data_IF_929022305117
#
_entry.id   IF_929022305117
#
_cell.length_a   1.000
_cell.length_b   1.000
_cell.length_c   1.000
_cell.angle_alpha   90.00
_cell.angle_beta   90.00
_cell.angle_gamma   90.00
#
_symmetry.space_group_name_H-M   'P 1'
#
loop_
_entity.id
_entity.type
_entity.pdbx_description
1 polymer ?
#
# COMPACT_ATOMS: atom_id res chain seq x y z
N UNK A 1 19.89 10.05 -30.61
CA UNK A 1 19.87 8.47 -29.84
C UNK A 1 18.68 7.88 -29.86
N UNK A 2 18.88 6.63 -30.73
CA UNK A 2 17.81 5.96 -31.08
C UNK A 2 17.32 5.09 -30.13
N UNK A 3 15.86 5.07 -30.00
CA UNK A 3 15.05 4.45 -29.06
C UNK A 3 15.39 3.09 -28.65
N UNK A 4 16.01 3.14 -27.14
CA UNK A 4 16.29 2.04 -26.94
C UNK A 4 15.37 0.46 -26.42
N UNK A 5 13.87 0.57 -26.61
CA UNK A 5 12.73 -0.09 -26.93
C UNK A 5 12.40 -0.66 -28.67
N UNK A 6 13.07 -0.30 -29.10
CA UNK A 6 13.22 -0.66 -30.90
C UNK A 6 13.96 -1.71 -31.00
N UNK A 7 14.86 -0.92 -30.18
CA UNK A 7 16.63 -2.12 -30.33
C UNK A 7 16.68 -3.23 -29.56
N UNK A 8 15.80 -2.74 -28.42
CA UNK A 8 15.70 -4.03 -27.38
C UNK A 8 14.74 -5.21 -27.87
N UNK A 9 13.98 -5.16 -28.58
CA UNK A 9 12.50 -6.20 -28.50
C UNK A 9 12.47 -6.77 -30.17
N UNK A 10 13.35 -6.05 -30.97
CA UNK A 10 13.13 -6.28 -32.20
C UNK A 10 14.95 -6.09 -33.09
N UNK A 11 15.50 -6.28 -32.57
CA UNK A 11 16.96 -6.52 -33.29
C UNK A 11 17.56 -7.87 -33.83
N UNK A 12 17.66 -8.67 -35.08
CA UNK A 12 18.33 -9.30 -35.88
C UNK A 12 18.79 -10.39 -34.74
N UNK A 13 19.26 -11.18 -34.43
CA UNK A 13 19.93 -12.71 -34.17
C UNK A 13 21.54 -12.30 -34.56
N UNK A 14 22.25 -12.39 -33.45
CA UNK A 14 23.64 -12.75 -33.89
C UNK A 14 24.20 -14.08 -33.10
N UNK A 15 25.03 -14.67 -34.55
CA UNK A 15 25.47 -16.16 -34.47
C UNK A 15 26.10 -16.90 -33.12
N UNK A 16 25.60 -17.79 -32.82
CA UNK A 16 25.67 -18.80 -31.61
C UNK A 16 27.78 -18.45 -31.39
N UNK A 17 27.59 -18.13 -30.08
CA UNK A 17 28.98 -18.73 -29.41
C UNK A 17 29.53 -19.65 -27.99
N UNK A 18 29.82 -20.58 -28.49
CA UNK A 18 30.08 -21.93 -27.48
C UNK A 18 30.88 -21.64 -26.47
N UNK A 19 30.18 -21.84 -25.45
CA UNK A 19 31.22 -21.52 -23.92
C UNK A 19 30.89 -22.59 -22.65
N UNK A 20 32.22 -23.26 -22.34
CA UNK A 20 31.98 -24.78 -21.53
C UNK A 20 31.51 -24.17 -20.32
N UNK A 21 30.96 -25.67 -19.07
CA UNK A 21 30.42 -25.13 -18.23
C UNK A 21 31.01 -25.08 -16.75
N UNK A 22 30.64 -24.14 -15.66
CA UNK A 22 31.11 -23.66 -14.37
C UNK A 22 31.31 -22.21 -14.20
N UNK A 23 31.19 -21.51 -14.71
CA UNK A 23 30.79 -20.38 -13.98
C UNK A 23 29.39 -19.78 -14.39
N UNK A 24 28.69 -18.80 -13.68
CA UNK A 24 27.45 -17.80 -13.83
C UNK A 24 28.53 -16.68 -14.58
N UNK A 25 28.70 -16.91 -16.11
CA UNK A 25 29.18 -16.25 -17.04
C UNK A 25 27.90 -15.34 -17.66
N UNK A 26 27.70 -14.25 -17.07
CA UNK A 26 26.66 -12.90 -17.74
C UNK A 26 25.81 -12.58 -16.44
N UNK A 27 25.70 -12.57 -15.28
CA UNK A 27 24.43 -11.92 -14.36
C UNK A 27 25.15 -11.44 -13.22
N UNK A 28 26.67 -11.67 -13.22
CA UNK A 28 27.45 -10.85 -12.15
C UNK A 28 27.03 -9.50 -12.13
N UNK A 29 26.39 -8.27 -13.16
CA UNK A 29 25.72 -6.90 -12.82
C UNK A 29 24.56 -6.96 -12.24
N UNK A 30 24.05 -7.88 -11.60
CA UNK A 30 23.00 -7.99 -10.15
C UNK A 30 23.46 -7.41 -8.85
N UNK A 31 24.67 -8.28 -8.78
CA UNK A 31 25.66 -7.72 -7.69
C UNK A 31 25.50 -6.40 -7.29
N UNK A 32 25.71 -5.56 -8.79
CA UNK A 32 26.13 -3.64 -8.49
C UNK A 32 24.79 -3.23 -7.89
N UNK A 33 23.51 -4.04 -7.79
CA UNK A 33 22.61 -3.70 -8.06
C UNK A 33 21.72 -3.66 -6.49
N UNK A 34 22.36 -4.49 -5.72
CA UNK A 34 22.07 -5.27 -4.31
C UNK A 34 21.34 -3.72 -3.42
N UNK A 35 22.11 -2.71 -3.64
CA UNK A 35 21.90 -1.66 -2.89
C UNK A 35 20.15 -0.61 -3.43
N UNK A 36 19.98 -1.15 -4.73
CA UNK A 36 18.44 -0.67 -4.87
C UNK A 36 17.53 -1.54 -5.54
N UNK A 37 18.37 -2.46 -6.11
CA UNK A 37 17.47 -3.51 -6.14
C UNK A 37 16.50 -4.64 -4.97
N UNK A 38 17.08 -4.41 -3.53
CA UNK A 38 16.87 -4.83 -2.89
C UNK A 38 16.02 -6.24 -3.04
N UNK A 39 14.64 -6.80 -2.77
CA UNK A 39 14.10 -7.86 -2.58
C UNK A 39 14.16 -8.98 -4.33
N UNK A 40 14.55 -7.69 -5.04
CA UNK A 40 14.18 -7.76 -6.36
C UNK A 40 15.91 -9.25 -6.72
N UNK A 41 16.82 -8.35 -6.29
CA UNK A 41 17.91 -9.08 -6.64
C UNK A 41 18.28 -10.79 -6.80
N UNK A 42 17.71 -11.67 -5.14
CA UNK A 42 17.61 -12.63 -4.58
C UNK A 42 16.97 -13.20 -5.78
N UNK A 43 15.41 -12.69 -5.84
CA UNK A 43 14.19 -13.14 -6.55
C UNK A 43 14.77 -13.24 -8.25
N UNK A 44 15.52 -12.26 -9.11
CA UNK A 44 15.85 -12.64 -10.17
C UNK A 44 16.90 -13.59 -10.22
N UNK A 45 18.13 -14.02 -9.19
CA UNK A 45 19.15 -14.73 -9.38
C UNK A 45 18.36 -15.90 -9.12
N UNK A 46 17.52 -16.21 -8.58
CA UNK A 46 17.11 -17.68 -8.17
C UNK A 46 16.02 -17.97 -9.64
N UNK A 47 15.76 -16.90 -10.13
CA UNK A 47 14.90 -17.31 -11.36
C UNK A 47 16.05 -17.72 -12.80
N UNK A 48 17.18 -16.84 -12.55
CA UNK A 48 17.96 -17.10 -13.82
C UNK A 48 18.68 -18.29 -13.65
N UNK A 49 18.84 -18.45 -11.95
CA UNK A 49 19.59 -20.03 -11.99
C UNK A 49 18.66 -21.19 -12.42
N UNK A 50 17.32 -21.12 -12.64
CA UNK A 50 16.32 -21.75 -13.07
C UNK A 50 15.99 -22.07 -14.37
N UNK A 51 16.76 -21.04 -15.03
CA UNK A 51 17.01 -21.58 -16.69
C UNK A 51 18.46 -21.71 -17.13
N UNK A 52 18.17 -22.78 -18.71
CA UNK A 52 18.98 -22.94 -19.30
C UNK A 52 20.08 -22.00 -19.78
N UNK A 53 21.76 -22.08 -19.34
CA UNK A 53 22.67 -21.43 -20.20
C UNK A 53 22.39 -21.05 -21.77
N UNK A 54 22.99 -19.80 -21.91
CA UNK A 54 23.54 -18.80 -21.39
C UNK A 54 22.91 -17.88 -20.88
N UNK A 55 23.13 -17.44 -19.52
CA UNK A 55 22.37 -16.38 -18.92
C UNK A 55 22.39 -15.37 -19.72
N UNK A 56 21.18 -14.43 -19.43
CA UNK A 56 21.21 -12.95 -20.06
C UNK A 56 22.05 -11.73 -19.62
N UNK A 57 22.29 -10.58 -20.46
CA UNK A 57 23.71 -10.04 -20.14
C UNK A 57 22.80 -9.06 -19.65
N UNK A 58 22.72 -7.97 -19.23
CA UNK A 58 22.38 -6.50 -18.66
C UNK A 58 21.53 -5.84 -20.32
N UNK A 59 20.84 -4.71 -19.88
CA UNK A 59 20.32 -3.66 -20.82
C UNK A 59 19.64 -4.59 -21.92
N UNK A 60 19.69 -4.57 -23.56
CA UNK A 60 19.24 -4.28 -25.01
C UNK A 60 19.41 -6.50 -24.47
N UNK A 61 20.26 -6.77 -24.84
CA UNK A 61 20.40 -8.14 -24.84
C UNK A 61 19.22 -8.99 -23.68
N UNK A 62 19.35 -8.62 -22.42
CA UNK A 62 18.77 -9.22 -21.05
C UNK A 62 16.87 -8.94 -21.54
N UNK A 63 16.76 -7.50 -22.11
CA UNK A 63 15.36 -7.44 -22.73
C UNK A 63 15.02 -8.64 -23.95
N UNK A 64 15.86 -8.80 -24.66
CA UNK A 64 15.30 -9.39 -25.54
C UNK A 64 15.11 -10.81 -25.16
N UNK A 65 16.25 -11.33 -24.35
CA UNK A 65 15.89 -12.35 -23.94
C UNK A 65 15.37 -12.87 -23.47
N UNK A 66 14.37 -12.07 -21.88
CA UNK A 66 13.20 -12.15 -21.39
C UNK A 66 12.05 -12.14 -22.55
N UNK A 67 12.37 -11.34 -23.16
CA UNK A 67 10.65 -11.07 -24.81
C UNK A 67 11.26 -13.01 -25.71
N UNK A 68 12.17 -13.48 -25.64
CA UNK A 68 11.99 -15.15 -25.68
C UNK A 68 11.59 -15.58 -25.07
N UNK A 69 12.29 -15.86 -23.81
CA UNK A 69 11.40 -16.33 -23.03
C UNK A 69 9.85 -16.44 -22.88
N UNK A 70 9.47 -15.11 -22.79
CA UNK A 70 7.86 -15.15 -22.83
C UNK A 70 7.57 -15.88 -23.61
N UNK A 71 7.37 -16.08 -25.04
CA UNK A 71 6.80 -16.43 -25.93
C UNK A 71 6.76 -17.78 -26.04
N UNK A 72 8.18 -18.21 -25.50
CA UNK A 72 8.51 -20.06 -24.83
C UNK A 72 7.78 -20.01 -24.16
N UNK A 73 7.18 -19.38 -23.17
CA UNK A 73 6.40 -19.84 -22.05
C UNK A 73 4.89 -19.54 -22.23
N UNK A 74 4.43 -18.87 -22.80
CA UNK A 74 2.99 -19.10 -23.90
C UNK A 74 2.57 -20.33 -24.21
N UNK A 75 3.57 -20.70 -24.95
CA UNK A 75 3.28 -21.68 -25.63
C UNK A 75 3.35 -22.85 -24.57
N UNK A 76 3.69 -23.22 -23.66
CA UNK A 76 3.59 -24.30 -22.89
C UNK A 76 2.58 -24.38 -21.99
N UNK A 77 2.02 -26.03 -21.73
CA UNK A 77 1.25 -26.32 -20.65
C UNK A 77 1.87 -25.96 -19.13
N UNK A 78 1.33 -24.62 -18.51
CA UNK A 78 1.91 -24.39 -17.24
C UNK A 78 0.56 -24.70 -16.12
N UNK A 79 0.51 -25.07 -14.93
CA UNK A 79 -0.29 -24.85 -14.19
C UNK A 79 -0.21 -23.25 -13.42
N UNK A 80 -0.83 -23.14 -12.49
CA UNK A 80 -1.21 -21.50 -12.17
C UNK A 80 0.35 -21.50 -11.02
N UNK A 81 0.63 -22.17 -10.34
CA UNK A 81 1.84 -22.32 -9.80
C UNK A 81 3.07 -21.96 -10.19
N UNK A 82 3.12 -22.14 -11.20
CA UNK A 82 4.28 -22.16 -12.31
C UNK A 82 4.19 -21.17 -12.97
N UNK A 83 2.94 -20.46 -13.53
CA UNK A 83 2.77 -19.17 -13.68
C UNK A 83 3.11 -17.88 -12.88
N UNK A 84 2.63 -18.48 -11.42
CA UNK A 84 2.96 -17.37 -10.26
C UNK A 84 4.27 -16.99 -10.08
N UNK A 85 5.30 -18.13 -10.05
CA UNK A 85 6.38 -17.80 -9.97
C UNK A 85 7.40 -17.70 -11.28
N UNK A 86 6.85 -17.92 -12.57
CA UNK A 86 7.56 -17.12 -13.22
C UNK A 86 7.15 -15.87 -13.77
N UNK A 87 6.35 -15.49 -12.99
CA UNK A 87 5.79 -13.66 -12.99
C UNK A 87 7.13 -13.01 -12.24
N UNK A 88 6.73 -14.01 -10.89
CA UNK A 88 7.75 -13.19 -9.61
C UNK A 88 9.03 -13.10 -10.33
N UNK A 89 9.85 -14.16 -10.86
CA UNK A 89 10.98 -14.43 -11.05
C UNK A 89 11.19 -13.13 -12.89
N UNK A 90 10.75 -13.54 -13.47
CA UNK A 90 10.22 -12.50 -14.87
C UNK A 90 10.23 -11.24 -14.14
N UNK A 91 9.34 -10.78 -13.69
CA UNK A 91 9.09 -9.38 -12.80
C UNK A 91 10.31 -8.77 -11.97
N UNK A 92 10.82 -9.79 -11.16
CA UNK A 92 12.40 -9.36 -10.95
C UNK A 92 13.18 -8.71 -11.95
N UNK A 93 13.54 -9.29 -12.48
CA UNK A 93 14.51 -9.92 -13.30
C UNK A 93 14.12 -8.25 -14.25
N UNK A 94 12.98 -8.39 -14.78
CA UNK A 94 12.06 -7.02 -15.76
C UNK A 94 12.87 -5.51 -14.91
N UNK A 95 12.56 -5.86 -13.34
CA UNK A 95 12.39 -4.40 -12.95
C UNK A 95 14.08 -4.19 -12.31
N UNK A 96 14.95 -5.37 -12.01
CA UNK A 96 16.47 -4.84 -12.08
C UNK A 96 17.20 -4.31 -13.74
N UNK A 97 16.65 -5.10 -14.50
CA UNK A 97 17.16 -4.86 -16.35
C UNK A 97 16.63 -3.47 -16.70
N UNK A 98 15.60 -2.35 -15.81
CA UNK A 98 14.91 -1.33 -15.68
C UNK A 98 15.93 -0.66 -14.64
N UNK A 99 16.25 -1.05 -13.56
CA UNK A 99 17.09 0.02 -12.51
C UNK A 99 18.34 0.12 -13.02
N UNK A 100 18.89 -0.90 -13.85
CA UNK A 100 20.50 -0.71 -14.25
C UNK A 100 20.19 0.42 -15.23
N UNK A 101 19.57 0.32 -16.69
CA UNK A 101 19.60 1.40 -17.47
C UNK A 101 18.67 2.67 -17.78
N UNK A 102 18.07 2.79 -16.75
CA UNK A 102 17.06 3.95 -16.61
C UNK A 102 17.29 4.65 -15.12
N UNK A 103 17.84 4.29 -14.20
CA UNK A 103 18.05 4.32 -13.41
C UNK A 103 17.04 4.52 -12.32
N UNK A 104 16.97 4.22 -10.60
CA UNK A 104 16.14 4.02 -10.29
C UNK A 104 16.43 3.50 -8.77
N UNK A 105 14.80 2.54 -8.20
CA UNK A 105 15.26 1.58 -6.81
C UNK A 105 13.92 0.88 -6.92
N UNK A 106 13.40 0.04 -6.47
CA UNK A 106 12.46 -0.73 -5.59
C UNK A 106 12.36 -0.11 -4.29
N UNK A 107 11.01 0.22 -4.70
CA UNK A 107 9.99 0.34 -2.92
C UNK A 107 9.11 -0.74 -2.92
N UNK A 108 8.65 -1.06 -1.66
CA UNK A 108 7.50 -1.74 -1.18
C UNK A 108 6.38 -1.17 -0.25
N UNK A 109 5.24 -1.37 -0.68
CA UNK A 109 4.21 -0.49 -0.17
C UNK A 109 3.18 -2.18 0.25
N UNK A 110 2.77 -2.15 1.16
CA UNK A 110 2.58 -3.47 1.85
C UNK A 110 2.11 -4.95 1.14
N UNK A 111 3.06 -4.96 1.05
CA UNK A 111 3.98 -6.29 -0.07
C UNK A 111 4.08 -6.14 -1.44
N UNK A 112 3.66 -5.04 -1.98
CA UNK A 112 4.06 -4.59 -3.38
C UNK A 112 5.15 -4.23 -3.65
N UNK A 113 5.41 -4.49 -4.92
CA UNK A 113 6.53 -4.30 -4.97
C UNK A 113 6.64 -3.89 -6.32
N UNK A 114 7.27 -2.76 -6.00
CA UNK A 114 7.34 -1.44 -7.68
C UNK A 114 9.14 -0.91 -7.82
N UNK A 115 9.22 -0.42 -9.03
CA UNK A 115 10.26 -0.03 -9.69
C UNK A 115 10.27 1.60 -9.42
N UNK A 116 10.63 2.75 -8.97
CA UNK A 116 10.82 4.28 -8.69
C UNK A 116 11.55 4.55 -9.93
N UNK A 117 11.01 5.33 -10.70
CA UNK A 117 11.71 5.60 -11.96
C UNK A 117 11.85 7.07 -12.05
N UNK A 118 12.79 7.64 -11.96
CA UNK A 118 13.00 9.49 -12.31
C UNK A 118 12.16 9.95 -10.89
N UNK A 119 11.90 11.06 -11.27
CA UNK A 119 12.00 11.70 -9.84
C UNK A 119 9.74 11.07 -9.56
N UNK A 120 9.34 11.20 -10.10
CA UNK A 120 7.70 10.67 -9.92
C UNK A 120 7.36 9.48 -10.52
N UNK A 121 8.59 8.79 -11.27
CA UNK A 121 7.61 7.78 -12.02
C UNK A 121 7.77 6.37 -11.23
N UNK A 122 6.96 6.23 -11.84
CA UNK A 122 6.42 4.22 -11.40
C UNK A 122 6.21 2.79 -12.29
N UNK A 123 6.81 1.83 -12.07
CA UNK A 123 6.62 0.83 -12.66
C UNK A 123 6.33 -0.27 -11.90
N UNK A 124 5.23 -1.08 -12.45
CA UNK A 124 4.84 -2.12 -11.95
C UNK A 124 5.35 -3.81 -13.03
N UNK A 125 6.70 -4.37 -12.58
CA UNK A 125 7.11 -5.36 -13.30
C UNK A 125 6.58 -6.45 -13.49
N UNK A 126 5.99 -6.94 -12.56
CA UNK A 126 4.76 -8.34 -12.25
C UNK A 126 3.77 -8.13 -12.89
N UNK A 127 3.29 -6.71 -12.86
CA UNK A 127 1.37 -6.37 -14.02
C UNK A 127 2.11 -6.54 -15.50
N UNK A 128 3.62 -5.67 -15.87
CA UNK A 128 3.98 -6.24 -16.99
C UNK A 128 4.14 -7.24 -18.13
N UNK A 129 4.61 -8.43 -16.90
CA UNK A 129 4.52 -9.40 -17.51
C UNK A 129 3.81 -10.33 -17.05
N UNK A 130 2.86 -10.37 -16.51
CA UNK A 130 1.46 -10.77 -16.40
C UNK A 130 0.58 -10.50 -17.11
N UNK A 131 0.22 -9.34 -17.96
CA UNK A 131 -0.03 -8.51 -19.16
C UNK A 131 0.20 -9.20 -20.27
N UNK A 132 1.74 -9.52 -20.59
CA UNK A 132 2.36 -10.14 -21.49
C UNK A 132 2.04 -11.24 -21.65
N UNK A 133 1.85 -11.97 -21.01
CA UNK A 133 1.46 -13.88 -21.00
C UNK A 133 0.08 -13.31 -21.44
N UNK A 134 -0.91 -12.63 -21.07
CA UNK A 134 -2.25 -13.22 -21.01
C UNK A 134 -2.46 -12.05 -22.55
N UNK A 135 -1.55 -11.89 -23.25
CA UNK A 135 -1.46 -10.86 -24.54
C UNK A 135 -1.59 -12.10 -25.96
N UNK A 136 -2.46 -11.61 -26.80
CA UNK A 136 -2.21 -12.04 -27.93
C UNK A 136 -0.69 -12.03 -28.68
N UNK A 137 0.19 -10.94 -28.30
CA UNK A 137 1.54 -10.22 -29.10
C UNK A 137 2.64 -10.10 -27.48
N UNK A 138 3.01 -11.29 -27.05
CA UNK A 138 4.17 -10.38 -25.60
C UNK A 138 5.03 -9.90 -25.58
N UNK A 139 5.52 -9.99 -26.79
CA UNK A 139 6.88 -9.07 -27.34
C UNK A 139 6.33 -7.52 -27.50
N UNK A 140 4.99 -7.12 -28.05
CA UNK A 140 4.54 -5.89 -28.57
C UNK A 140 3.62 -5.89 -26.94
N UNK A 141 3.40 -6.46 -26.43
CA UNK A 141 2.82 -5.77 -25.01
C UNK A 141 3.48 -5.44 -24.20
N UNK A 142 4.86 -6.16 -24.09
CA UNK A 142 6.07 -5.78 -23.24
C UNK A 142 6.89 -4.64 -23.76
N UNK A 143 7.11 -4.63 -25.13
CA UNK A 143 7.44 -3.05 -25.86
C UNK A 143 6.98 -2.30 -25.16
N UNK A 144 5.61 -2.25 -25.54
CA UNK A 144 4.46 -0.92 -25.16
C UNK A 144 4.62 -0.34 -23.28
N UNK A 145 4.60 -1.90 -22.16
CA UNK A 145 5.10 -1.27 -20.85
C UNK A 145 6.82 -0.31 -20.85
N UNK A 146 7.65 -1.45 -21.79
CA UNK A 146 8.82 -0.58 -21.64
C UNK A 146 9.40 0.83 -22.31
N UNK A 147 8.14 1.11 -23.06
CA UNK A 147 7.58 2.58 -23.47
C UNK A 147 6.91 3.43 -22.47
N UNK A 148 6.47 2.66 -21.03
CA UNK A 148 5.89 3.57 -20.47
C UNK A 148 7.08 3.67 -19.18
N UNK A 149 7.91 2.72 -18.84
CA UNK A 149 8.68 2.87 -18.19
C UNK A 149 9.92 4.14 -18.86
N UNK A 150 10.57 3.83 -20.02
CA UNK A 150 11.23 5.22 -20.33
C UNK A 150 10.37 6.65 -20.31
N UNK A 151 8.99 6.30 -20.39
CA UNK A 151 7.99 8.00 -20.56
C UNK A 151 8.39 8.31 -18.87
N UNK A 152 7.97 7.34 -18.30
CA UNK A 152 8.07 7.50 -16.61
C UNK A 152 9.56 8.06 -16.04
N UNK A 153 10.44 7.60 -16.87
CA UNK A 153 11.58 7.97 -16.07
C UNK A 153 12.49 9.13 -16.40
N UNK A 154 12.12 9.89 -17.49
CA UNK A 154 11.93 11.19 -18.02
C UNK A 154 10.93 12.00 -17.78
N UNK A 155 9.71 11.86 -16.73
CA UNK A 155 9.16 12.62 -16.31
C UNK A 155 7.55 12.78 -16.88
N UNK A 156 7.56 12.11 -18.21
CA UNK A 156 6.54 11.75 -19.37
C UNK A 156 5.99 11.11 -19.62
N UNK A 157 5.83 10.04 -18.29
CA UNK A 157 5.06 8.62 -18.01
C UNK A 157 3.58 9.49 -17.65
N UNK A 158 2.73 8.49 -17.32
CA UNK A 158 1.54 8.76 -16.75
C UNK A 158 1.14 9.04 -15.37
N UNK A 159 1.91 8.09 -14.75
CA UNK A 159 2.21 8.57 -13.41
C UNK A 159 2.76 9.65 -13.31
N UNK A 160 4.12 10.09 -13.57
CA UNK A 160 5.00 11.56 -13.77
C UNK A 160 4.00 12.32 -13.89
N UNK A 161 3.05 12.71 -15.09
CA UNK A 161 2.52 13.75 -15.13
C UNK A 161 1.53 13.89 -14.47
N UNK A 162 0.87 12.60 -14.09
CA UNK A 162 -0.77 13.33 -12.92
C UNK A 162 0.33 13.84 -11.81
N UNK A 163 1.38 13.41 -11.50
CA UNK A 163 2.34 13.73 -9.78
C UNK A 163 2.71 15.49 -10.31
N UNK A 164 3.27 15.81 -11.35
CA UNK A 164 4.06 16.91 -11.79
C UNK A 164 2.40 17.61 -11.80
N UNK A 165 1.07 17.86 -12.71
CA UNK A 165 0.01 18.57 -12.84
C UNK A 165 -0.12 18.91 -11.01
N UNK A 166 -0.44 17.66 -9.94
CA UNK A 166 -0.91 18.03 -8.83
C UNK A 166 0.25 18.88 -8.09
N UNK A 167 1.32 18.28 -8.01
CA UNK A 167 2.50 19.11 -7.45
C UNK A 167 2.13 20.87 -7.81
N UNK A 168 2.30 20.77 -8.93
CA UNK A 168 2.71 22.48 -9.73
C UNK A 168 1.00 23.12 -8.78
N UNK A 169 -0.15 22.02 -8.81
CA UNK A 169 -0.98 23.49 -8.93
C UNK A 169 -0.97 23.08 -6.89
N UNK A 170 -0.53 22.06 -5.65
CA UNK A 170 -0.48 22.06 -4.55
C UNK A 170 0.26 23.71 -4.18
N UNK A 171 1.74 23.63 -5.27
CA UNK A 171 2.26 24.64 -4.41
C UNK A 171 2.00 26.11 -4.90
N UNK A 172 1.27 26.38 -5.67
CA UNK A 172 0.19 27.24 -5.86
C UNK A 172 -0.46 27.68 -5.12
N UNK A 173 -1.48 26.80 -4.68
CA UNK A 173 -2.79 26.56 -3.64
C UNK A 173 -2.56 26.98 -2.42
N UNK A 174 -1.69 25.56 -1.89
CA UNK A 174 -1.44 25.53 -0.71
C UNK A 174 0.49 25.49 -0.35
N UNK A 175 1.06 26.22 -0.80
CA UNK A 175 2.50 26.72 -0.43
C UNK A 175 3.35 26.16 1.33
N UNK A 176 2.02 25.91 2.00
CA UNK A 176 2.34 25.72 3.17
C UNK A 176 2.42 23.58 3.37
N UNK A 177 2.51 23.08 1.86
CA UNK A 177 1.94 21.70 2.14
C UNK A 177 3.42 21.18 1.12
N UNK A 178 3.94 19.94 1.66
CA UNK A 178 4.46 19.53 0.13
C UNK A 178 4.47 17.89 0.56
N UNK A 179 4.79 17.33 -0.61
CA UNK A 179 4.68 15.67 -0.71
C UNK A 179 5.99 15.20 0.01
N UNK A 180 5.51 14.71 1.30
CA UNK A 180 7.13 13.96 1.90
C UNK A 180 7.62 12.30 1.56
N UNK A 181 6.17 11.55 1.14
CA UNK A 181 6.27 10.01 0.40
C UNK A 181 5.69 10.14 -1.35
N UNK A 182 6.19 9.58 -2.10
CA UNK A 182 4.96 8.64 -2.86
C UNK A 182 4.93 7.43 -3.39
N UNK A 183 3.81 6.74 -3.65
CA UNK A 183 4.15 5.31 -4.11
C UNK A 183 2.95 5.31 -5.37
N UNK A 184 3.64 5.30 -6.38
CA UNK A 184 2.40 5.04 -7.76
C UNK A 184 1.66 6.67 -7.43
N UNK A 185 0.17 6.55 -7.91
CA UNK A 185 -0.56 7.29 -7.59
C UNK A 185 -1.12 8.29 -6.42
N UNK A 186 -0.32 7.34 -5.43
CA UNK A 186 -0.78 7.71 -3.99
C UNK A 186 0.73 8.63 -3.53
N UNK A 187 0.08 9.81 -3.13
CA UNK A 187 0.95 10.91 -2.96
C UNK A 187 0.79 11.29 -1.09
N UNK A 188 1.58 11.04 0.21
CA UNK A 188 1.48 11.69 1.36
C UNK A 188 2.01 12.75 1.52
N UNK A 189 1.54 13.98 2.20
CA UNK A 189 1.67 14.98 2.79
C UNK A 189 2.28 14.89 3.69
N UNK A 190 3.16 16.60 3.89
CA UNK A 190 3.92 16.58 5.40
C UNK A 190 2.85 17.11 6.72
N UNK A 191 1.58 17.49 6.18
CA UNK A 191 0.23 18.07 7.58
C UNK A 191 -0.45 16.45 7.35
N UNK A 192 0.43 15.05 6.83
CA UNK A 192 -0.18 13.65 7.30
C UNK A 192 -1.16 13.08 6.30
N UNK A 193 -1.78 13.82 5.60
CA UNK A 193 -2.72 13.59 4.47
C UNK A 193 -2.20 12.53 3.47
N UNK A 194 -3.03 11.69 3.28
CA UNK A 194 -2.63 10.79 2.23
C UNK A 194 -3.74 10.41 0.92
N UNK A 195 -3.24 10.87 -0.22
CA UNK A 195 -4.10 11.80 -1.78
C UNK A 195 -3.74 10.81 -2.12
N UNK A 196 -4.86 9.77 -3.08
CA UNK A 196 -5.17 8.95 -4.22
C UNK A 196 -5.70 10.04 -5.55
N UNK A 197 -4.09 9.57 -6.50
CA UNK A 197 -4.12 10.56 -7.60
C UNK A 197 -4.87 9.55 -8.81
N UNK A 198 -5.20 8.63 -8.54
CA UNK A 198 -6.31 7.53 -9.30
C UNK A 198 -7.39 8.22 -10.10
N UNK A 199 -8.02 9.33 -9.64
CA UNK A 199 -9.01 9.51 -9.61
C UNK A 199 -8.33 11.02 -11.17
N UNK A 200 -7.51 11.29 -10.80
CA UNK A 200 -6.98 12.64 -11.63
C UNK A 200 -5.86 11.97 -12.93
N UNK A 201 -5.72 10.55 -12.55
CA UNK A 201 -4.81 10.10 -13.90
C UNK A 201 -6.16 9.90 -14.95
N UNK A 202 -7.37 8.90 -14.62
CA UNK A 202 -7.99 8.80 -15.48
C UNK A 202 -8.46 9.66 -16.17
N UNK A 203 -9.02 11.31 -15.48
CA UNK A 203 -9.42 12.33 -16.42
C UNK A 203 -7.70 13.05 -16.90
N UNK A 204 -6.84 12.97 -16.75
CA UNK A 204 -5.98 12.93 -17.69
C UNK A 204 -5.69 11.91 -18.73
N UNK A 205 -5.88 11.13 -18.65
CA UNK A 205 -6.04 10.31 -19.88
C UNK A 205 -6.71 10.71 -21.01
N UNK A 206 -8.30 10.66 -20.57
CA UNK A 206 -9.49 10.75 -21.25
C UNK A 206 -9.89 12.50 -21.87
N UNK A 207 -8.84 13.21 -21.20
CA UNK A 207 -9.22 15.11 -21.26
C UNK A 207 -7.89 15.93 -21.32
N UNK A 208 -8.14 17.11 -21.80
CA UNK A 208 -7.05 17.98 -21.87
C UNK A 208 -6.06 18.10 -20.57
N UNK A 209 -5.07 19.32 -20.72
CA UNK A 209 -4.45 19.37 -19.62
C UNK A 209 -5.30 20.12 -18.45
N UNK A 210 -5.85 21.25 -19.12
CA UNK A 210 -6.80 21.96 -18.75
C UNK A 210 -7.70 20.85 -17.38
N UNK A 211 -8.47 19.70 -17.73
CA UNK A 211 -9.47 19.49 -17.03
C UNK A 211 -8.70 18.72 -16.05
N UNK A 212 -7.21 17.81 -16.64
CA UNK A 212 -6.12 17.61 -15.29
C UNK A 212 -6.23 18.71 -13.77
N UNK A 213 -6.26 20.07 -14.60
CA UNK A 213 -5.58 20.93 -13.68
C UNK A 213 -7.15 21.52 -12.78
N UNK A 214 -7.76 20.98 -13.47
CA UNK A 214 -9.30 21.04 -12.67
C UNK A 214 -9.56 20.59 -11.17
N UNK A 215 -9.33 19.35 -11.96
CA UNK A 215 -9.44 17.74 -10.70
C UNK A 215 -8.13 17.97 -10.10
N UNK A 216 -7.27 17.93 -10.01
CA UNK A 216 -6.39 18.63 -9.30
C UNK A 216 -6.53 19.73 -8.25
N UNK A 217 -7.06 20.83 -8.63
CA UNK A 217 -7.43 22.00 -7.82
C UNK A 217 -9.11 21.51 -6.92
N UNK A 218 -9.68 20.98 -7.50
CA UNK A 218 -10.51 20.28 -6.35
C UNK A 218 -9.72 19.17 -5.66
N UNK A 219 -8.64 18.35 -5.51
CA UNK A 219 -8.35 18.12 -4.70
C UNK A 219 -7.72 18.35 -3.53
N UNK A 220 -6.97 19.52 -4.03
CA UNK A 220 -6.58 20.50 -3.56
C UNK A 220 -6.94 21.08 -1.76
N UNK A 221 -8.43 21.55 -2.97
CA UNK A 221 -9.56 22.72 -2.03
C UNK A 221 -10.16 21.38 -0.65
N UNK A 222 -9.96 20.38 -0.91
CA UNK A 222 -10.60 19.25 0.07
C UNK A 222 -9.41 19.16 1.08
N UNK A 223 -8.19 19.72 0.87
CA UNK A 223 -7.47 19.47 1.55
C UNK A 223 -7.45 19.99 2.87
N UNK A 224 -7.53 19.12 4.22
CA UNK A 224 -7.41 20.06 5.54
C UNK A 224 -6.29 21.42 5.70
N UNK A 225 -6.74 22.70 6.69
CA UNK A 225 -6.28 23.46 6.27
C UNK A 225 -6.21 24.77 5.53
N UNK A 226 -7.08 24.68 4.19
CA UNK A 226 -7.41 25.18 2.96
C UNK A 226 -8.33 26.83 3.49
N UNK A 227 -8.17 27.19 4.63
CA UNK A 227 -8.54 28.03 5.64
C UNK A 227 -10.00 27.33 6.24
N UNK A 228 -10.42 28.25 7.35
CA UNK A 228 -10.89 27.99 8.63
C UNK A 228 -11.99 27.13 7.86
N UNK A 229 -12.57 25.86 8.46
CA UNK A 229 -13.37 25.22 8.60
C UNK A 229 -14.36 25.63 9.27
N UNK A 230 -15.94 26.24 8.48
CA UNK A 230 -16.87 26.39 8.98
C UNK A 230 -16.84 25.11 9.80
N UNK A 231 -16.85 25.15 11.57
CA UNK A 231 -16.96 24.01 12.50
C UNK A 231 -18.13 23.21 11.91
N UNK A 232 -18.13 22.20 11.90
CA UNK A 232 -18.92 21.22 11.25
C UNK A 232 -19.81 21.20 12.14
N UNK A 233 -20.99 21.59 11.75
CA UNK A 233 -22.48 21.24 13.02
C UNK A 233 -22.82 20.21 13.48
N UNK A 234 -22.76 20.08 14.60
CA UNK A 234 -22.95 18.40 15.19
C UNK A 234 -23.74 18.04 14.68
N UNK A 235 -25.19 18.51 13.98
CA UNK A 235 -26.18 17.56 13.40
C UNK A 235 -25.97 17.00 11.92
N UNK A 236 -24.88 17.76 10.90
CA UNK A 236 -23.84 16.98 9.86
C UNK A 236 -22.89 16.12 10.46
N UNK A 237 -21.87 16.19 11.69
CA UNK A 237 -21.05 15.63 12.23
C UNK A 237 -21.54 14.22 12.72
N UNK A 238 -22.13 14.11 13.71
CA UNK A 238 -23.18 12.63 14.13
C UNK A 238 -22.88 11.79 13.68
N UNK A 239 -23.61 11.74 12.30
CA UNK A 239 -24.05 10.58 11.45
C UNK A 239 -22.76 10.15 11.01
N UNK A 240 -21.57 10.69 10.87
CA UNK A 240 -20.14 10.42 9.78
C UNK A 240 -19.03 10.26 11.33
N UNK A 241 -19.75 10.28 12.59
CA UNK A 241 -18.39 9.98 13.39
C UNK A 241 -18.24 8.85 13.50
N UNK A 242 -16.90 8.45 13.61
CA UNK A 242 -16.44 6.73 13.87
C UNK A 242 -15.30 6.81 14.76
N UNK A 243 -14.72 6.29 15.68
CA UNK A 243 -13.65 5.61 16.53
C UNK A 243 -12.34 5.26 15.65
N UNK A 244 -11.45 5.90 15.36
CA UNK A 244 -10.09 4.96 15.21
C UNK A 244 -9.16 4.51 16.43
N UNK A 245 -8.36 3.90 16.27
CA UNK A 245 -7.14 3.47 17.26
C UNK A 245 -5.94 3.89 16.25
N UNK A 246 -5.11 4.84 17.54
CA UNK A 246 -4.05 5.17 16.92
C UNK A 246 -2.70 4.75 18.09
N UNK A 247 -1.50 4.91 17.89
CA UNK A 247 -0.94 4.98 18.52
C UNK A 247 0.17 5.93 19.33
N UNK A 248 0.62 5.97 20.27
CA UNK A 248 1.27 6.99 20.92
C UNK A 248 2.42 7.65 20.28
N UNK A 249 3.02 6.39 19.32
CA UNK A 249 4.07 7.19 18.68
C UNK A 249 3.59 8.04 17.30
N UNK A 250 2.61 7.29 16.55
CA UNK A 250 1.53 8.32 15.32
C UNK A 250 1.46 9.75 16.23
N UNK A 251 1.00 9.96 17.55
CA UNK A 251 0.46 11.52 17.98
C UNK A 251 1.71 12.13 18.54
N UNK A 252 2.65 11.26 18.45
CA UNK A 252 4.03 12.28 19.10
C UNK A 252 4.84 12.77 17.66
N UNK A 253 4.46 12.01 16.32
CA UNK A 253 5.09 12.34 15.10
C UNK A 253 3.99 13.65 14.65
N UNK A 254 2.91 13.92 14.95
CA UNK A 254 2.15 15.22 14.63
C UNK A 254 3.07 16.29 15.27
N UNK A 255 2.84 17.51 14.86
CA UNK A 255 3.32 18.76 14.95
C UNK A 255 2.61 19.09 16.00
N UNK A 256 2.63 20.12 17.33
CA UNK A 256 1.89 20.08 18.81
C UNK A 256 1.00 21.51 18.19
N UNK A 257 0.96 21.76 17.34
CA UNK A 257 -0.52 22.68 17.05
C UNK A 257 -1.98 22.01 16.54
N UNK A 258 -1.62 20.62 16.55
CA UNK A 258 -2.38 18.97 16.21
C UNK A 258 -2.78 18.51 17.01
N UNK A 259 -3.31 19.52 18.21
CA UNK A 259 -4.98 18.93 19.29
C UNK A 259 -5.69 17.98 18.74
N UNK A 260 -5.45 16.53 18.70
CA UNK A 260 -6.18 16.26 18.27
C UNK A 260 -7.14 15.33 19.70
N UNK A 261 -8.65 15.04 19.60
CA UNK A 261 -8.68 14.28 20.29
C UNK A 261 -8.65 13.23 20.82
N UNK A 262 -7.86 13.02 21.63
CA UNK A 262 -7.37 11.29 22.31
C UNK A 262 -8.13 10.83 23.44
N UNK A 263 -8.60 10.03 23.84
CA UNK A 263 -8.64 8.95 24.83
C UNK A 263 -7.95 7.43 25.26
N UNK A 264 -7.63 7.81 26.19
CA UNK A 264 -6.59 5.89 26.76
C UNK A 264 -7.52 5.03 26.69
N UNK A 265 -7.31 4.24 25.99
CA UNK A 265 -7.72 2.52 25.42
C UNK A 265 -7.08 1.71 27.09
N UNK A 266 -6.31 1.84 26.64
CA UNK A 266 -5.02 1.54 27.76
C UNK A 266 -3.97 0.65 26.70
N UNK A 267 -2.51 0.25 27.65
CA UNK A 267 -1.13 0.49 27.00
C UNK A 267 -0.72 1.97 26.38
N UNK A 268 -0.24 1.87 24.75
CA UNK A 268 -0.20 2.38 24.25
C UNK A 268 -0.98 2.93 23.05
N UNK A 269 -2.28 2.18 23.23
CA UNK A 269 -3.38 2.89 22.35
C UNK A 269 -4.25 3.78 22.63
N UNK A 270 -4.49 4.57 21.93
CA UNK A 270 -5.56 5.80 22.12
C UNK A 270 -6.75 5.63 21.04
N UNK A 271 -7.48 6.10 21.58
CA UNK A 271 -9.09 6.57 20.53
C UNK A 271 -8.64 7.86 20.40
N UNK A 272 -9.15 8.34 18.69
CA UNK A 272 -9.33 8.91 17.87
C UNK A 272 -10.38 8.91 17.34
N UNK A 273 -10.96 10.57 17.24
CA UNK A 273 -12.52 10.84 16.20
C UNK A 273 -12.19 11.05 14.85
N UNK A 274 -12.90 10.53 13.83
CA UNK A 274 -12.63 11.08 12.80
C UNK A 274 -14.19 11.28 12.05
N UNK A 275 -14.29 11.96 10.91
CA UNK A 275 -15.42 12.19 10.24
C UNK A 275 -15.16 12.14 9.11
N UNK A 276 -16.00 10.75 8.54
CA UNK A 276 -16.12 10.03 7.06
C UNK A 276 -16.74 10.54 6.04
N UNK A 277 -16.38 11.00 5.20
CA UNK A 277 -16.95 11.19 3.82
C UNK A 277 -16.52 10.06 2.82
N UNK A 278 -17.24 9.19 2.73
CA UNK A 278 -17.07 7.67 1.63
C UNK A 278 -15.74 7.57 2.07
N UNK A 279 -14.70 7.25 1.30
CA UNK A 279 -13.41 6.95 1.06
C UNK A 279 -12.47 7.78 2.28
N UNK A 280 -13.14 8.46 2.42
CA UNK A 280 -12.19 9.91 3.08
C UNK A 280 -12.37 9.68 4.38
N UNK A 281 -11.58 10.12 5.10
CA UNK A 281 -11.66 10.64 6.92
C UNK A 281 -10.80 11.51 7.12
N UNK A 282 -11.63 12.43 8.23
CA UNK A 282 -10.25 13.24 8.64
C UNK A 282 -10.11 13.02 10.11
N UNK A 283 -9.47 12.97 10.89
CA UNK A 283 -9.29 13.26 12.68
C UNK A 283 -9.97 14.37 13.24
N UNK A 284 -10.50 14.51 14.42
CA UNK A 284 -11.16 15.49 14.74
C UNK A 284 -10.22 16.23 15.80
N UNK A 285 -10.23 17.12 15.96
CA UNK A 285 -9.57 18.37 17.23
C UNK A 285 -10.00 18.66 18.45
N UNK A 286 -9.72 18.31 19.74
CA UNK A 286 -10.12 19.03 20.72
C UNK A 286 -11.08 20.21 20.62
N UNK A 287 -10.44 21.30 20.16
CA UNK A 287 -11.40 22.49 19.70
C UNK A 287 -12.68 22.09 19.04
N UNK A 288 -12.37 21.39 18.05
CA UNK A 288 -13.58 21.28 17.33
C UNK A 288 -14.80 20.34 18.28
N UNK A 289 -14.08 19.34 19.28
CA UNK A 289 -15.30 18.85 19.84
C UNK A 289 -15.50 19.21 20.87
N UNK A 290 -15.19 20.67 21.66
CA UNK A 290 -15.48 21.19 22.51
C UNK A 290 -16.73 22.25 21.92
N UNK A 291 -16.35 22.20 20.81
CA UNK A 291 -17.16 23.28 19.56
C UNK A 291 -18.57 23.05 19.85
N UNK A 292 -19.04 21.87 19.79
CA UNK A 292 -20.16 20.93 19.92
C UNK A 292 -21.21 20.97 21.77
N UNK A 293 -22.15 21.31 21.29
CA UNK A 293 -22.96 21.31 22.12
C UNK A 293 -23.73 20.29 23.09
N UNK A 294 -22.67 19.13 22.69
CA UNK A 294 -22.83 17.77 23.01
C UNK A 294 -21.19 17.37 24.67
N UNK A 295 -21.32 16.77 25.30
CA UNK A 295 -20.63 16.61 26.21
C UNK A 295 -19.69 14.97 25.68
N UNK A 296 -18.18 15.52 25.53
CA UNK A 296 -17.26 14.26 24.76
C UNK A 296 -17.82 13.28 25.21
N UNK A 297 -18.13 12.30 26.34
CA UNK A 297 -18.42 10.99 26.21
C UNK A 297 -19.78 10.48 25.40
N UNK A 298 -20.39 11.79 25.26
CA UNK A 298 -21.32 10.93 24.53
C UNK A 298 -21.05 11.47 22.72
N UNK A 299 -20.14 12.09 22.90
CA UNK A 299 -19.60 12.73 21.08
C UNK A 299 -19.12 10.59 21.29
N UNK A 300 -18.30 10.22 22.09
CA UNK A 300 -17.35 8.82 21.99
C UNK A 300 -18.71 7.82 21.70
N UNK A 301 -19.50 7.71 22.76
CA UNK A 301 -20.95 6.91 22.17
C UNK A 301 -21.47 6.95 21.23
N UNK A 302 -21.52 7.92 20.75
CA UNK A 302 -22.06 8.08 19.22
C UNK A 302 -21.21 7.36 18.30
N UNK A 303 -19.94 7.91 18.55
CA UNK A 303 -19.06 7.33 17.75
C UNK A 303 -19.32 5.97 17.18
N UNK A 304 -19.01 5.04 18.59
CA UNK A 304 -18.88 3.75 18.99
C UNK A 304 -20.09 3.02 18.71
N UNK A 305 -21.43 3.67 18.94
CA UNK A 305 -22.64 3.05 18.33
C UNK A 305 -23.12 3.11 16.29
N UNK A 306 -22.29 3.60 15.81
CA UNK A 306 -21.72 4.18 14.54
C UNK A 306 -21.29 3.11 13.81
N UNK A 307 -19.94 2.56 14.45
CA UNK A 307 -19.19 1.73 14.49
C UNK A 307 -20.34 0.68 14.69
N UNK A 308 -20.67 0.22 15.71
CA UNK A 308 -21.48 -0.81 15.74
C UNK A 308 -22.61 -1.26 14.56
N UNK A 309 -23.68 0.13 14.53
CA UNK A 309 -23.98 0.03 13.40
C UNK A 309 -23.70 -0.71 11.94
N UNK A 310 -22.00 -0.38 11.49
CA UNK A 310 -21.53 -1.03 10.52
C UNK A 310 -21.22 -1.96 10.59
N UNK A 311 -21.50 -2.65 12.09
CA UNK A 311 -20.62 -4.18 12.42
C UNK A 311 -21.41 -5.21 12.81
N UNK A 312 -22.69 -4.89 12.10
CA UNK A 312 -23.72 -5.68 12.71
C UNK A 312 -23.36 -7.02 11.76
N UNK A 313 -23.01 -7.35 10.57
CA UNK A 313 -22.76 -8.56 10.26
C UNK A 313 -20.99 -8.71 10.66
N UNK A 314 -20.80 -8.96 11.88
CA UNK A 314 -19.09 -8.98 11.88
C UNK A 314 -18.60 -10.24 11.34
N UNK A 315 -17.71 -10.12 10.17
CA UNK A 315 -17.09 -11.30 9.53
C UNK A 315 -16.08 -12.07 10.34
N UNK A 316 -15.29 -13.07 10.64
CA UNK A 316 -14.60 -13.89 11.51
C UNK A 316 -13.65 -14.65 10.40
N UNK A 317 -12.79 -14.80 10.14
CA UNK A 317 -11.73 -15.79 9.70
C UNK A 317 -10.75 -16.41 10.33
N UNK A 318 -11.11 -17.82 9.86
CA UNK A 318 -9.69 -18.16 10.75
C UNK A 318 -8.34 -18.01 9.92
N UNK A 319 -7.53 -17.87 10.57
CA UNK A 319 -5.91 -17.39 10.53
C UNK A 319 -4.99 -18.66 10.40
N UNK A 320 -5.34 -19.76 11.09
CA UNK A 320 -4.46 -20.70 11.60
C UNK A 320 -4.51 -21.06 13.54
N UNK A 321 -3.87 -21.88 14.27
CA UNK A 321 -3.83 -22.17 15.30
C UNK A 321 -4.75 -21.45 16.45
N UNK A 322 -5.85 -21.35 16.15
CA UNK A 322 -6.89 -21.13 16.86
C UNK A 322 -7.21 -19.62 16.69
N UNK A 323 -6.53 -19.05 16.13
CA UNK A 323 -6.58 -17.44 15.53
C UNK A 323 -7.66 -16.94 14.76
N UNK A 324 -8.27 -16.14 14.89
CA UNK A 324 -9.73 -15.62 14.03
C UNK A 324 -9.34 -13.76 14.10
N UNK A 325 -9.64 -13.79 12.64
CA UNK A 325 -9.30 -12.18 12.07
C UNK A 325 -10.63 -11.67 12.06
N UNK A 326 -10.73 -10.65 12.40
CA UNK A 326 -12.23 -9.50 11.46
C UNK A 326 -11.96 -8.95 10.39
N UNK A 327 -12.43 -9.25 9.64
CA UNK A 327 -12.42 -8.74 8.17
C UNK A 327 -13.34 -8.28 7.06
N UNK A 328 -13.73 -6.66 7.72
CA UNK A 328 -14.88 -5.95 6.51
C UNK A 328 -13.88 -5.38 5.53
N UNK A 329 -12.49 -4.99 5.63
CA UNK A 329 -11.72 -4.24 4.53
C UNK A 329 -12.72 -2.70 4.49
N UNK A 330 -12.80 -1.97 5.55
CA UNK A 330 -13.82 -0.61 5.55
C UNK A 330 -12.93 0.39 6.38
N UNK A 331 -11.17 -0.14 6.64
CA UNK A 331 -10.77 0.68 7.49
C UNK A 331 -10.66 0.66 8.59
N UNK A 332 -11.95 -0.28 9.49
CA UNK A 332 -12.34 -0.05 10.99
C UNK A 332 -12.07 -1.12 11.57
N UNK A 333 -11.22 -2.16 10.66
CA UNK A 333 -10.82 -3.66 11.92
C UNK A 333 -10.79 -3.09 13.20
N UNK A 334 -9.82 -2.53 13.24
CA UNK A 334 -8.75 -2.50 14.75
C UNK A 334 -9.60 -2.23 15.55
N UNK A 335 -10.30 -0.66 15.28
CA UNK A 335 -11.47 0.11 15.98
C UNK A 335 -12.61 -0.90 16.65
N UNK A 336 -12.77 -2.45 15.54
CA UNK A 336 -13.91 -3.37 16.38
C UNK A 336 -13.60 -3.71 17.62
N UNK A 337 -12.07 -4.07 18.31
CA UNK A 337 -12.06 -4.02 19.73
C UNK A 337 -12.81 -3.32 20.51
N UNK A 338 -13.80 -1.93 20.52
CA UNK A 338 -14.45 -1.04 20.90
C UNK A 338 -15.90 -1.85 20.96
N UNK A 339 -16.49 -2.77 19.96
CA UNK A 339 -17.49 -3.14 20.26
C UNK A 339 -18.15 -3.36 21.18
N UNK A 340 -19.47 -2.65 21.97
CA UNK A 340 -20.01 -3.01 23.33
C UNK A 340 -20.43 -4.40 23.24
N UNK A 341 -21.08 -5.27 22.24
CA UNK A 341 -21.44 -6.59 22.10
C UNK A 341 -20.31 -7.54 22.20
N UNK A 342 -19.00 -7.11 21.22
CA UNK A 342 -17.86 -8.14 21.05
C UNK A 342 -17.91 -9.23 21.61
N UNK A 343 -17.79 -8.57 23.16
CA UNK A 343 -17.99 -10.30 24.29
C UNK A 343 -18.76 -11.21 23.79
N UNK A 344 -20.45 -10.48 24.07
CA UNK A 344 -21.47 -11.28 23.59
C UNK A 344 -21.70 -11.96 22.25
N UNK A 345 -20.84 -11.69 21.55
CA UNK A 345 -20.56 -12.34 19.96
C UNK A 345 -19.39 -13.16 20.16
N UNK A 346 -18.89 -13.10 20.68
CA UNK A 346 -17.55 -14.12 20.72
C UNK A 346 -18.04 -15.44 21.49
N UNK A 347 -18.78 -15.28 23.27
CA UNK A 347 -19.62 -16.15 23.91
C UNK A 347 -20.54 -17.05 23.10
N UNK A 348 -20.95 -16.46 22.00
CA UNK A 348 -21.92 -17.27 20.90
C UNK A 348 -21.38 -17.81 20.03
N UNK A 349 -19.42 -17.91 19.80
CA UNK A 349 -18.77 -18.86 19.19
C UNK A 349 -18.33 -19.62 19.83
N UNK A 350 -18.01 -19.54 21.08
CA UNK A 350 -17.03 -20.55 21.98
C UNK A 350 -16.93 -19.82 23.51
N UNK A 351 -18.05 -20.44 24.52
CA UNK A 351 -17.58 -19.65 25.86
C UNK A 351 -16.59 -19.55 26.41
N UNK A 352 -16.27 -18.55 27.23
CA UNK A 352 -15.05 -18.51 27.80
C UNK A 352 -14.32 -17.33 27.33
N UNK A 353 -12.70 -17.10 28.10
CA UNK A 353 -11.94 -16.10 27.52
C UNK A 353 -11.82 -15.76 26.34
N UNK A 354 -11.65 -14.57 25.82
CA UNK A 354 -11.33 -14.15 24.47
C UNK A 354 -10.45 -13.03 24.77
N UNK A 355 -9.19 -12.79 24.08
CA UNK A 355 -8.56 -12.17 23.91
C UNK A 355 -7.93 -11.49 22.22
N UNK A 356 -7.83 -10.02 21.56
CA UNK A 356 -7.84 -9.57 21.13
C UNK A 356 -6.38 -8.71 20.97
N UNK A 357 -6.32 -8.62 19.86
CA UNK A 357 -4.75 -7.78 19.27
C UNK A 357 -5.18 -6.50 18.10
N UNK A 358 -4.97 -5.65 18.37
CA UNK A 358 -4.96 -4.26 17.41
C UNK A 358 -4.05 -3.90 16.66
N UNK A 359 -2.99 -4.68 15.86
CA UNK A 359 -1.46 -4.08 15.45
C UNK A 359 -1.75 -3.08 14.89
N UNK A 360 -2.71 -2.93 13.79
CA UNK A 360 -3.03 -1.86 12.87
C UNK A 360 -4.56 -1.53 12.59
N UNK A 361 -4.82 -0.75 11.62
CA UNK A 361 -6.42 0.29 11.52
C UNK A 361 -7.11 -1.55 10.94
N UNK A 362 -6.61 -2.07 10.16
CA UNK A 362 -6.91 -2.74 9.25
C UNK A 362 -6.91 -4.26 10.12
N UNK A 363 -7.22 -4.80 10.92
CA UNK A 363 -6.52 -5.93 11.53
C UNK A 363 -6.88 -5.84 13.33
N UNK A 364 -7.75 -6.91 13.23
CA UNK A 364 -8.46 -7.07 14.67
C UNK A 364 -8.09 -8.62 14.73
N UNK A 365 -6.86 -9.04 15.50
CA UNK A 365 -6.61 -10.49 16.06
C UNK A 365 -7.40 -10.97 16.54
N UNK A 366 -8.00 -12.25 17.14
CA UNK A 366 -8.85 -12.37 18.11
C UNK A 366 -8.39 -14.21 18.42
N UNK A 367 -8.24 -14.41 19.22
CA UNK A 367 -7.91 -15.39 19.94
C UNK A 367 -7.93 -16.25 21.68
N UNK A 368 -8.42 -17.53 22.03
CA UNK A 368 -8.62 -18.08 23.27
C UNK A 368 -7.27 -18.59 23.70
N UNK A 369 -7.42 -18.24 25.45
CA UNK A 369 -6.19 -18.85 25.91
C UNK A 369 -4.74 -20.13 25.41
N UNK A 370 -5.46 -21.13 25.03
CA UNK A 370 -4.36 -21.64 24.34
C UNK A 370 -3.29 -20.97 23.38
N UNK A 371 -4.01 -20.15 22.29
CA UNK A 371 -3.82 -19.59 21.17
C UNK A 371 -2.85 -17.96 22.09
N UNK A 372 -2.97 -17.80 22.89
CA UNK A 372 -2.22 -16.09 23.40
C UNK A 372 -0.97 -15.91 22.48
N UNK A 373 -0.20 -17.11 23.09
CA UNK A 373 1.39 -16.88 22.93
C UNK A 373 1.15 -16.58 20.97
N UNK A 374 0.86 -17.24 20.23
CA UNK A 374 1.01 -17.33 18.97
C UNK A 374 0.09 -15.58 18.34
N UNK A 375 -1.19 -15.12 19.48
CA UNK A 375 -1.51 -14.27 18.98
C UNK A 375 -0.92 -13.09 18.96
N UNK A 376 -0.16 -13.08 20.34
CA UNK A 376 1.16 -12.57 20.50
C UNK A 376 1.82 -11.92 19.45
N UNK A 377 2.73 -13.13 19.10
CA UNK A 377 3.62 -12.90 18.05
C UNK A 377 2.97 -12.58 16.77
N UNK A 378 2.13 -12.94 16.23
CA UNK A 378 1.38 -12.36 15.16
C UNK A 378 0.98 -11.09 14.94
N UNK A 379 0.89 -10.56 16.17
CA UNK A 379 0.04 -9.20 16.88
C UNK A 379 1.68 -8.15 16.51
N UNK A 380 2.51 -8.58 16.97
CA UNK A 380 3.96 -8.12 16.94
C UNK A 380 4.71 -8.02 15.27
N UNK A 381 3.90 -9.38 14.83
CA UNK A 381 4.90 -9.75 13.44
C UNK A 381 4.04 -8.60 12.43
N UNK A 382 2.60 -8.15 12.68
CA UNK A 382 1.21 -7.34 11.95
C UNK A 382 2.13 -6.24 12.48
N UNK A 383 2.47 -5.67 13.73
CA UNK A 383 3.22 -4.33 13.94
C UNK A 383 4.10 -3.78 13.27
N UNK A 384 4.72 -4.59 13.24
CA UNK A 384 6.64 -4.09 12.60
C UNK A 384 6.27 -4.27 11.02
N UNK A 385 5.27 -4.88 10.50
CA UNK A 385 4.82 -4.66 9.17
C UNK A 385 4.15 -3.29 8.81
N UNK A 386 3.48 -3.15 9.52
CA UNK A 386 2.60 -2.18 9.30
C UNK A 386 2.94 -0.66 8.99
N UNK A 387 2.40 0.37 7.90
CA UNK A 387 2.94 1.32 7.89
C UNK A 387 2.85 2.69 8.74
N UNK A 388 1.47 2.29 9.37
CA UNK A 388 1.35 2.90 10.67
C UNK A 388 0.40 2.08 11.63
N UNK A 389 1.76 1.63 13.03
CA UNK A 389 1.01 0.90 13.96
C UNK A 389 0.19 1.15 14.58
N UNK A 390 -1.13 0.49 15.11
CA UNK A 390 -1.57 1.27 16.30
C UNK A 390 -1.04 0.10 17.68
N UNK A 391 -1.34 -0.87 17.79
CA UNK A 391 -0.32 -1.52 19.51
C UNK A 391 -0.50 -3.18 18.99
N UNK A 392 1.00 -3.64 19.22
CA UNK A 392 1.30 -5.22 19.52
C UNK A 392 0.64 -5.64 21.34
N UNK A 393 -0.50 -4.79 21.69
CA UNK A 393 -0.48 -5.35 22.91
C UNK A 393 -2.02 -5.85 23.13
N UNK A 394 -1.51 -6.90 23.85
CA UNK A 394 -2.92 -7.36 24.08
C UNK A 394 -3.61 -7.49 25.22
N UNK A 395 -5.61 -7.59 24.84
CA UNK A 395 -6.63 -6.97 25.45
C UNK A 395 -7.12 -8.44 26.02
N UNK A 396 -7.68 -8.88 27.22
CA UNK A 396 -9.14 -9.53 27.50
C UNK A 396 -10.53 -8.81 27.06
N UNK A 397 -11.49 -9.27 25.95
CA UNK A 397 -12.33 -8.67 25.98
C UNK A 397 -13.08 -9.17 27.04
N UNK A 398 -14.09 -8.31 27.70
CA UNK A 398 -14.85 -8.20 28.46
C UNK A 398 -15.62 -7.57 28.64
N UNK A 399 -17.33 -7.84 29.03
CA UNK A 399 -18.63 -6.75 28.68
C UNK A 399 -18.87 -5.50 28.78
N UNK A 400 -17.42 -4.60 29.73
CA UNK A 400 -17.22 -3.52 29.61
C UNK A 400 -16.70 -2.36 28.77
N UNK A 401 -15.83 -3.99 28.06
CA UNK A 401 -14.76 -3.43 26.89
C UNK A 401 -13.67 -4.11 27.41
N UNK A 402 -12.54 -3.67 25.94
CA UNK A 402 -11.07 -4.19 26.25
C UNK A 402 -10.04 -4.22 27.51
N UNK A 403 -9.65 -5.01 28.35
CA UNK A 403 -8.81 -4.82 29.58
C UNK A 403 -7.61 -5.08 29.00
N UNK A 404 -6.17 -3.64 28.97
CA UNK A 404 -5.07 -4.79 29.08
C UNK A 404 -4.55 -5.68 29.28
N UNK A 405 -3.89 -6.54 29.53
CA UNK A 405 -3.20 -7.67 29.74
C UNK A 405 -1.94 -7.43 29.97
N UNK A 406 -1.62 -7.16 31.66
CA UNK A 406 -0.31 -6.45 31.69
C UNK A 406 0.36 -7.72 31.89
N UNK A 407 1.76 -7.64 31.17
CA UNK A 407 2.88 -8.67 30.93
C UNK A 407 3.48 -8.57 32.21
#
# INVERSE_FOLDING_TARGET
MGSFILRAVYARKPSHVNLAPGKLVGADWLNALEDVGGRLVPEARDFLLSQLPPLPEKGVPGVRWLADLLEDFVDRESDGAQDDRFVEGAGAFLGLLLIDHLGGRTQEREGCHRVQLGQFGWFDPFGAIQEALDAEDPRKCLSEYLSIAEREAKSKGPVSRVVRVFLEELSQARPDLSITSQFELTVDLDNGASVDLTRLERVARDQDDDSATEAARRIISMLPGAEATEATPWSEAAPRLLPRLVSRQFVGSLPAEQDLYLHAIGHDVLLALQLRYGERARYLRCAEVDGWAAERHTIEQRSIHNLAAKSRALRLEPVGDGILHARQGDGLDGARLLLPDLAARLERLSPGDWFAAAPHRDVLLLGRQPALPELAKRAQDAAMRAPHPVSASVFLITPQGPRPLHR
#
